data_IF_050835136266
#
_entry.id   IF_050835136266
#
_cell.length_a   1.000
_cell.length_b   1.000
_cell.length_c   1.000
_cell.angle_alpha   90.00
_cell.angle_beta   90.00
_cell.angle_gamma   90.00
#
_symmetry.space_group_name_H-M   'P 1'
#
loop_
_entity.id
_entity.type
_entity.pdbx_description
1 polymer ?
#
# COMPACT_ATOMS: atom_id res chain seq x y z
N UNK A 1 31.82 8.87 -45.95
CA UNK A 1 32.42 8.19 -44.59
C UNK A 1 31.29 8.75 -43.48
N UNK A 2 31.40 10.24 -42.98
CA UNK A 2 30.77 10.46 -42.04
C UNK A 2 29.08 10.38 -41.80
N UNK A 3 28.33 10.13 -43.02
CA UNK A 3 27.09 10.22 -42.62
C UNK A 3 26.65 8.97 -42.85
N UNK A 4 27.36 7.91 -42.83
CA UNK A 4 27.72 6.43 -42.80
C UNK A 4 27.66 6.39 -41.25
N UNK A 5 28.14 6.60 -40.75
CA UNK A 5 28.55 6.45 -39.32
C UNK A 5 27.28 6.85 -38.20
N UNK A 6 27.36 8.16 -38.67
CA UNK A 6 26.52 8.90 -37.78
C UNK A 6 24.66 8.08 -38.12
N UNK A 7 24.50 7.81 -39.44
CA UNK A 7 23.34 6.69 -39.30
C UNK A 7 23.32 5.46 -38.35
N UNK A 8 24.66 4.72 -38.53
CA UNK A 8 24.81 3.54 -37.47
C UNK A 8 24.67 4.01 -36.06
N UNK A 9 25.33 5.06 -35.57
CA UNK A 9 24.99 5.21 -33.96
C UNK A 9 23.66 5.81 -33.30
N UNK A 10 23.03 6.57 -34.53
CA UNK A 10 21.32 6.78 -33.78
C UNK A 10 20.31 5.48 -33.69
N UNK A 11 20.90 4.67 -34.94
CA UNK A 11 20.16 3.24 -34.60
C UNK A 11 20.80 2.07 -33.34
N UNK A 12 21.07 2.76 -33.28
CA UNK A 12 22.04 1.61 -31.77
C UNK A 12 21.59 3.01 -30.38
N UNK A 13 21.74 3.82 -30.47
CA UNK A 13 20.63 4.91 -29.24
C UNK A 13 19.37 4.75 -29.37
N UNK A 14 18.63 4.64 -30.52
CA UNK A 14 17.12 4.36 -30.15
C UNK A 14 16.77 2.81 -29.11
N UNK A 15 17.55 1.42 -30.07
CA UNK A 15 17.34 0.30 -29.60
C UNK A 15 17.81 0.52 -27.94
N UNK A 16 18.58 0.70 -27.53
CA UNK A 16 19.11 1.19 -26.11
C UNK A 16 17.97 1.93 -25.09
N UNK A 17 17.17 2.99 -26.11
CA UNK A 17 16.00 3.79 -25.62
C UNK A 17 15.03 2.84 -25.27
N UNK A 18 14.67 1.73 -26.16
CA UNK A 18 13.39 1.01 -25.89
C UNK A 18 13.37 0.00 -25.02
N UNK A 19 14.44 -0.53 -24.97
CA UNK A 19 15.22 -1.43 -23.81
C UNK A 19 15.46 -0.92 -22.03
N UNK A 20 15.06 0.33 -22.24
CA UNK A 20 14.95 1.18 -20.49
C UNK A 20 13.77 1.07 -20.17
N UNK A 21 12.89 1.02 -21.30
CA UNK A 21 11.26 0.96 -21.28
C UNK A 21 11.02 -0.36 -20.54
N UNK A 22 11.58 -1.65 -21.43
CA UNK A 22 11.20 -2.93 -20.80
C UNK A 22 11.19 -3.25 -19.30
N UNK A 23 12.65 -2.81 -19.16
CA UNK A 23 13.25 -2.99 -17.65
C UNK A 23 12.55 -2.54 -16.78
N UNK A 24 11.66 -1.57 -16.89
CA UNK A 24 10.79 -0.39 -15.60
C UNK A 24 9.60 -1.31 -15.65
N UNK A 25 8.64 -1.78 -16.81
CA UNK A 25 7.77 -2.67 -16.23
C UNK A 25 7.39 -3.67 -15.58
N UNK A 26 8.61 -4.34 -16.10
CA UNK A 26 9.28 -5.75 -15.37
C UNK A 26 10.01 -5.93 -13.79
N UNK A 27 10.46 -4.90 -13.79
CA UNK A 27 11.17 -4.53 -12.29
C UNK A 27 10.08 -4.18 -11.90
N UNK A 28 9.06 -3.63 -12.10
CA UNK A 28 7.53 -3.30 -11.02
C UNK A 28 6.74 -4.25 -10.52
N UNK A 29 6.41 -5.20 -11.89
CA UNK A 29 6.26 -6.55 -11.95
C UNK A 29 6.55 -7.16 -10.59
N UNK A 30 7.82 -7.60 -10.38
CA UNK A 30 8.89 -8.28 -9.30
C UNK A 30 8.56 -7.89 -8.20
N UNK A 31 8.86 -6.07 -8.30
CA UNK A 31 8.90 -5.28 -7.11
C UNK A 31 7.22 -5.69 -6.06
N UNK A 32 5.98 -5.73 -6.43
CA UNK A 32 4.66 -5.73 -6.82
C UNK A 32 4.11 -7.48 -5.87
N UNK A 33 4.75 -8.14 -6.88
CA UNK A 33 4.88 -9.46 -6.23
C UNK A 33 5.83 -9.73 -4.84
N UNK A 34 7.08 -9.04 -4.55
CA UNK A 34 7.60 -9.34 -3.43
C UNK A 34 7.17 -8.66 -1.92
N UNK A 35 5.88 -7.87 -2.55
CA UNK A 35 5.14 -6.80 -1.52
C UNK A 35 3.99 -7.60 -0.71
N UNK A 36 3.30 -8.21 -2.04
CA UNK A 36 2.38 -9.07 -1.97
C UNK A 36 2.58 -10.24 -0.84
N UNK A 37 3.60 -11.14 -1.77
CA UNK A 37 3.89 -12.20 -1.37
C UNK A 37 4.41 -12.23 0.51
N UNK A 38 5.32 -10.84 0.85
CA UNK A 38 5.69 -10.55 2.14
C UNK A 38 4.37 -9.88 3.05
N UNK A 39 3.48 -9.42 2.54
CA UNK A 39 2.57 -9.03 3.08
C UNK A 39 1.55 -10.23 3.35
N UNK A 40 1.23 -11.06 2.60
CA UNK A 40 0.65 -12.32 2.93
C UNK A 40 1.47 -13.44 3.87
N UNK A 41 3.00 -13.21 4.33
CA UNK A 41 3.80 -14.04 5.12
C UNK A 41 3.48 -13.23 6.74
N UNK A 42 3.24 -11.95 6.58
CA UNK A 42 3.10 -11.09 7.58
C UNK A 42 1.63 -11.03 7.96
N UNK A 43 0.84 -11.20 7.74
CA UNK A 43 -0.86 -11.38 7.86
C UNK A 43 -1.30 -12.70 7.28
N UNK A 44 -0.81 -13.82 8.01
CA UNK A 44 -1.29 -15.28 7.73
C UNK A 44 -2.02 -15.56 6.89
N UNK A 45 -1.26 -15.28 5.58
CA UNK A 45 -1.58 -15.81 4.11
C UNK A 45 -3.09 -14.89 3.59
N UNK A 46 -3.38 -13.57 4.51
CA UNK A 46 -3.93 -12.59 3.38
C UNK A 46 -4.03 -12.60 2.00
N UNK A 47 -4.26 -12.19 1.36
CA UNK A 47 -4.47 -11.96 0.08
C UNK A 47 -4.50 -10.34 -0.06
N UNK A 48 -3.31 -9.99 -0.86
CA UNK A 48 -2.82 -8.38 -1.31
C UNK A 48 -2.45 -8.28 -3.04
N UNK A 49 -3.16 -6.89 -2.89
CA UNK A 49 -2.70 -6.56 -4.26
C UNK A 49 -1.85 -4.83 -4.19
N UNK A 50 -1.03 -5.13 -5.18
CA UNK A 50 -0.11 -3.82 -5.20
C UNK A 50 -0.96 -3.21 -6.40
N UNK A 51 -1.50 -1.41 -5.61
CA UNK A 51 -2.29 -1.12 -6.62
C UNK A 51 -1.08 0.35 -7.73
N UNK A 52 -0.52 0.67 -6.76
CA UNK A 52 0.33 1.68 -7.44
C UNK A 52 2.11 1.15 -6.36
N UNK A 53 3.27 1.46 -6.91
CA UNK A 53 4.49 2.15 -6.53
C UNK A 53 5.02 3.30 -6.79
N UNK A 54 5.44 3.99 -6.05
CA UNK A 54 5.61 5.60 -6.00
C UNK A 54 6.79 5.35 -4.88
N UNK A 55 7.65 6.77 -5.23
CA UNK A 55 8.91 7.02 -4.38
C UNK A 55 10.15 6.13 -4.35
N UNK A 56 10.56 5.91 -5.76
CA UNK A 56 11.67 4.58 -5.49
C UNK A 56 13.16 5.26 -5.37
N UNK A 57 13.48 3.92 -5.63
CA UNK A 57 15.21 3.88 -4.98
C UNK A 57 15.70 5.65 -5.82
N UNK A 58 16.90 5.71 -5.70
CA UNK A 58 17.39 6.33 -6.25
C UNK A 58 17.76 7.90 -5.87
N UNK A 59 17.43 9.01 -5.05
CA UNK A 59 17.53 10.09 -4.65
C UNK A 59 18.56 9.75 -3.33
N UNK A 60 19.55 10.79 -3.25
CA UNK A 60 20.46 10.81 -2.64
C UNK A 60 19.90 10.63 -0.66
N UNK A 61 18.77 10.91 -0.49
CA UNK A 61 17.95 10.47 0.89
C UNK A 61 16.97 9.55 0.51
N UNK A 62 16.21 9.22 -0.29
CA UNK A 62 15.10 8.19 -0.55
C UNK A 62 15.87 6.36 -0.28
N UNK A 63 16.14 5.85 0.25
CA UNK A 63 16.15 4.72 0.50
C UNK A 63 14.88 3.58 0.89
N UNK A 64 13.89 3.56 0.05
CA UNK A 64 12.87 3.12 0.44
C UNK A 64 11.73 3.14 -0.96
N UNK A 65 10.89 2.46 -0.90
CA UNK A 65 9.67 2.05 -1.94
C UNK A 65 8.46 1.86 -1.18
N UNK A 66 7.71 3.39 -2.00
CA UNK A 66 6.52 3.43 -1.18
C UNK A 66 5.48 2.50 -2.28
N UNK A 67 4.12 2.15 -1.68
CA UNK A 67 3.29 0.89 -2.54
C UNK A 67 2.37 1.31 -2.00
N UNK A 68 1.25 1.67 -2.70
CA UNK A 68 -0.59 1.34 -2.60
C UNK A 68 -0.87 -0.01 -2.44
N UNK A 69 -1.53 -0.43 -1.71
CA UNK A 69 -1.72 -1.90 -1.72
C UNK A 69 -3.33 -1.98 -0.60
N UNK A 70 -3.97 -3.09 -1.47
CA UNK A 70 -5.08 -3.49 -1.31
C UNK A 70 -5.04 -4.72 -0.81
N UNK A 71 -5.54 -5.14 0.88
CA UNK A 71 -6.14 -6.42 0.84
C UNK A 71 -7.50 -6.96 0.29
N UNK A 72 -7.38 -7.92 -0.53
CA UNK A 72 -8.32 -8.48 -1.31
C UNK A 72 -9.60 -8.59 -0.92
N UNK A 73 -10.09 -9.67 0.04
CA UNK A 73 -11.18 -9.95 0.88
C UNK A 73 -12.08 -8.79 1.61
N UNK A 74 -11.46 -7.67 1.98
CA UNK A 74 -12.06 -6.39 3.02
C UNK A 74 -11.78 -5.34 2.28
N UNK A 75 -11.69 -5.50 0.94
CA UNK A 75 -11.02 -3.82 0.11
C UNK A 75 -10.48 -3.11 0.85
N UNK A 76 -9.47 -3.33 1.26
CA UNK A 76 -8.97 -2.13 2.97
C UNK A 76 -7.59 -1.10 1.83
N UNK A 77 -7.79 -0.65 2.01
CA UNK A 77 -6.56 0.39 1.25
C UNK A 77 -5.36 0.62 1.95
N UNK A 78 -4.00 0.50 1.98
CA UNK A 78 -2.91 1.21 3.17
C UNK A 78 -1.85 1.43 2.31
N UNK A 79 -0.84 2.05 2.98
CA UNK A 79 0.59 2.27 2.22
C UNK A 79 1.32 1.31 2.92
N UNK A 80 2.34 0.86 2.55
CA UNK A 80 3.62 0.38 2.94
C UNK A 80 4.95 1.18 2.26
N UNK A 81 6.11 1.08 3.21
CA UNK A 81 7.37 1.35 2.38
C UNK A 81 8.30 0.07 2.79
N UNK A 82 9.07 -0.63 1.53
CA UNK A 82 10.32 -1.24 1.97
C UNK A 82 11.79 -1.34 1.74
N UNK A 83 12.60 -1.60 2.02
CA UNK A 83 13.68 -0.80 1.84
C UNK A 83 14.34 -1.90 1.29
N UNK A 84 15.79 -1.37 0.38
CA UNK A 84 16.82 -2.03 -0.75
C UNK A 84 17.02 -3.48 -0.28
N UNK A 85 16.83 -3.86 0.54
CA UNK A 85 16.89 -5.46 1.18
C UNK A 85 15.85 -6.28 1.01
N UNK A 86 14.96 -5.55 0.66
CA UNK A 86 13.79 -6.01 0.25
C UNK A 86 12.58 -6.37 1.71
N UNK A 87 12.53 -5.45 2.89
CA UNK A 87 12.20 -5.63 3.98
C UNK A 87 11.05 -4.63 3.78
N UNK A 88 9.57 -5.02 4.72
CA UNK A 88 8.65 -4.01 4.85
C UNK A 88 9.03 -3.19 6.04
N UNK A 89 9.78 -1.59 6.21
CA UNK A 89 10.05 -1.33 7.11
C UNK A 89 8.98 -0.39 8.22
N UNK A 90 7.75 -0.23 7.35
CA UNK A 90 6.58 0.31 7.71
C UNK A 90 5.18 -0.10 6.57
N UNK A 91 4.19 0.13 7.48
CA UNK A 91 2.92 -0.43 6.65
C UNK A 91 1.92 0.05 7.37
N UNK A 92 1.11 1.03 7.22
CA UNK A 92 -0.30 0.91 7.89
C UNK A 92 -1.58 -0.03 7.95
N UNK A 93 -1.06 -1.12 7.31
CA UNK A 93 -2.38 -2.20 7.18
C UNK A 93 -3.65 -2.41 8.61
N UNK A 94 -3.16 -2.51 9.83
CA UNK A 94 -3.88 -3.00 11.52
C UNK A 94 -4.61 -2.05 11.40
N UNK A 95 -4.19 -0.76 11.42
CA UNK A 95 -5.06 0.66 12.01
C UNK A 95 -6.01 0.49 11.04
N UNK A 96 -5.61 0.72 9.42
CA UNK A 96 -6.99 1.01 8.21
C UNK A 96 -7.75 -0.30 8.03
N UNK A 97 -7.16 -1.70 8.81
CA UNK A 97 -8.30 -2.73 8.67
C UNK A 97 -9.15 -2.23 9.73
N UNK A 98 -8.88 -1.92 10.55
CA UNK A 98 -9.76 -1.76 12.04
C UNK A 98 -10.91 -0.66 11.95
N UNK A 99 -9.85 0.64 10.61
CA UNK A 99 -10.98 1.55 10.47
C UNK A 99 -12.01 1.41 9.71
N UNK A 100 -11.56 0.56 8.70
CA UNK A 100 -12.42 -0.36 7.74
C UNK A 100 -13.34 -0.87 8.51
N UNK A 101 -13.19 -1.42 9.10
CA UNK A 101 -14.51 -2.49 10.05
C UNK A 101 -15.24 -1.77 10.69
N UNK A 102 -14.47 -1.01 11.29
CA UNK A 102 -15.30 0.77 11.81
C UNK A 102 -16.86 1.45 11.28
N UNK A 103 -15.84 1.69 10.10
CA UNK A 103 -16.64 2.11 9.02
C UNK A 103 -18.13 1.51 8.66
N UNK A 104 -17.72 -0.01 8.01
CA UNK A 104 -18.40 -1.14 7.33
C UNK A 104 -19.96 -1.33 8.37
N UNK A 105 -19.60 -1.25 10.06
CA UNK A 105 -20.64 -1.53 11.02
C UNK A 105 -21.35 -0.57 11.02
N UNK A 106 -20.95 0.95 11.46
CA UNK A 106 -21.56 2.08 11.12
C UNK A 106 -22.76 2.43 9.86
N UNK A 107 -21.65 2.02 8.61
CA UNK A 107 -22.78 2.25 7.29
C UNK A 107 -23.60 1.40 7.36
N UNK A 108 -23.35 -0.02 7.59
CA UNK A 108 -24.48 -0.68 7.99
C UNK A 108 -25.71 -0.60 9.13
N UNK A 109 -25.55 0.15 9.78
CA UNK A 109 -26.67 0.58 10.73
C UNK A 109 -26.94 2.03 10.55
N UNK A 110 -26.35 3.02 9.94
CA UNK A 110 -27.07 3.86 9.35
C UNK A 110 -27.79 3.28 8.20
N UNK A 111 -27.74 2.33 7.19
CA UNK A 111 -28.72 1.49 6.11
C UNK A 111 -30.04 1.16 6.52
N UNK A 112 -29.71 0.74 7.82
CA UNK A 112 -31.28 0.05 8.59
C UNK A 112 -31.99 0.70 9.53
N UNK A 113 -31.13 2.03 9.27
CA UNK A 113 -32.27 3.17 10.24
C UNK A 113 -32.66 4.08 8.32
N UNK A 114 -32.34 3.48 7.36
CA UNK A 114 -32.76 4.28 6.23
C UNK A 114 -32.25 5.33 5.72
N UNK A 115 -31.37 5.61 6.40
CA UNK A 115 -29.84 6.86 5.96
C UNK A 115 -28.96 5.88 5.05
N UNK A 116 -28.77 6.97 4.00
CA UNK A 116 -28.06 6.66 2.89
C UNK A 116 -26.91 6.90 2.20
N UNK A 117 -26.60 7.49 3.25
CA UNK A 117 -25.25 8.33 3.48
C UNK A 117 -24.05 7.50 3.97
N UNK A 118 -22.90 7.35 3.07
CA UNK A 118 -21.82 6.38 3.64
C UNK A 118 -21.34 7.49 4.43
N UNK A 119 -20.85 7.25 5.84
CA UNK A 119 -19.89 8.02 6.81
C UNK A 119 -18.20 6.89 5.94
N UNK A 120 -17.20 7.57 6.46
CA UNK A 120 -15.80 7.87 6.06
C UNK A 120 -15.17 7.72 7.78
N UNK A 121 -15.51 7.34 8.71
CA UNK A 121 -15.01 6.91 9.66
C UNK A 121 -14.00 6.50 9.72
N UNK A 122 -12.90 7.42 11.17
CA UNK A 122 -11.79 7.10 10.95
C UNK A 122 -11.58 7.12 12.52
N UNK A 123 -10.65 5.85 13.25
CA UNK A 123 -10.32 6.37 14.70
C UNK A 123 -8.92 7.05 14.15
N UNK A 124 -8.82 8.29 15.54
CA UNK A 124 -7.45 8.98 15.47
C UNK A 124 -6.76 9.20 16.86
N UNK A 125 -5.45 9.21 17.14
CA UNK A 125 -4.88 8.96 18.40
C UNK A 125 -4.88 7.83 19.40
N UNK A 126 -4.12 8.18 20.18
CA UNK A 126 -4.59 6.96 21.07
C UNK A 126 -2.69 6.04 21.23
N UNK A 127 -2.63 5.13 22.18
CA UNK A 127 -1.74 4.25 22.24
C UNK A 127 -0.79 3.49 21.66
N UNK A 128 0.09 3.51 21.59
CA UNK A 128 1.00 2.42 20.94
C UNK A 128 0.19 1.37 20.03
N UNK A 129 0.20 1.59 18.52
CA UNK A 129 -0.64 0.41 17.88
C UNK A 129 -0.07 -0.75 17.14
N UNK A 130 1.38 -0.46 17.57
CA UNK A 130 2.51 -1.44 16.42
C UNK A 130 2.50 -3.18 17.03
N UNK A 131 1.63 -3.67 17.59
CA UNK A 131 1.01 -4.91 17.97
C UNK A 131 -0.10 -4.99 17.93
N UNK A 132 -1.32 -3.97 17.47
CA UNK A 132 -2.34 -3.92 16.76
C UNK A 132 -2.91 -4.80 15.93
N UNK A 133 -3.75 -5.95 16.29
CA UNK A 133 -4.22 -7.30 15.51
C UNK A 133 -5.11 -6.51 14.38
N UNK A 134 -5.70 -6.31 13.07
CA UNK A 134 -6.41 -5.97 12.14
C UNK A 134 -7.48 -6.92 12.40
N UNK A 135 -8.04 -8.10 13.32
CA UNK A 135 -9.03 -8.66 12.95
C UNK A 135 -9.51 -8.71 14.91
N UNK A 136 -8.80 -7.38 15.59
CA UNK A 136 -9.61 -6.88 17.29
C UNK A 136 -10.80 -6.73 16.78
N UNK A 137 -11.35 -7.34 18.28
CA UNK A 137 -13.27 -6.66 18.48
C UNK A 137 -12.90 -5.90 18.50
N UNK A 138 -14.10 -4.71 18.47
CA UNK A 138 -14.10 -3.32 18.66
C UNK A 138 -13.96 -2.64 20.13
N UNK A 139 -15.00 -3.45 21.09
CA UNK A 139 -14.87 -3.08 22.52
C UNK A 139 -13.08 -3.57 23.00
N UNK A 140 -12.65 -4.30 22.49
CA UNK A 140 -11.36 -4.62 22.87
C UNK A 140 -10.34 -3.65 22.34
N UNK A 141 -10.51 -3.01 21.23
CA UNK A 141 -9.71 -1.73 20.71
C UNK A 141 -9.58 -0.55 21.55
N UNK A 142 -11.10 -0.21 21.38
CA UNK A 142 -11.57 0.75 22.40
C UNK A 142 -10.53 0.76 23.67
N UNK A 143 -11.02 -0.34 24.61
CA UNK A 143 -10.07 -0.59 25.88
C UNK A 143 -9.19 -0.30 25.65
N UNK A 144 -8.07 -0.73 24.66
CA UNK A 144 -6.46 -1.38 24.98
C UNK A 144 -6.08 -0.17 24.17
N UNK A 145 -6.13 0.17 22.91
CA UNK A 145 -5.94 1.64 22.56
C UNK A 145 -5.81 2.66 23.01
N UNK A 146 -7.22 2.93 23.30
CA UNK A 146 -7.89 4.46 23.46
C UNK A 146 -7.83 4.99 23.06
N UNK A 147 -8.76 4.58 21.51
CA UNK A 147 -8.14 5.79 20.17
C UNK A 147 -9.19 7.28 21.19
N UNK A 148 -8.32 8.64 20.81
CA UNK A 148 -8.74 10.02 21.27
C UNK A 148 -9.71 10.06 20.53
N UNK A 149 -10.17 10.20 19.19
CA UNK A 149 -11.47 10.39 18.63
C UNK A 149 -11.91 9.85 17.18
N UNK A 150 -12.97 9.70 17.57
CA UNK A 150 -13.40 9.01 15.57
C UNK A 150 -13.84 10.54 14.90
N UNK A 151 -13.71 10.63 13.96
CA UNK A 151 -13.94 11.36 12.55
C UNK A 151 -14.12 11.14 11.62
N UNK A 152 -15.02 11.89 11.25
CA UNK A 152 -15.53 11.73 9.76
C UNK A 152 -14.75 12.63 8.62
N UNK A 153 -14.52 12.25 7.56
CA UNK A 153 -13.72 12.98 6.71
C UNK A 153 -14.38 13.80 5.55
#
# INVERSE_FOLDING_TARGET
MYKSIMKKVGIVFMIVSLLSLIGCGSLDQRQAKQIEKKLSEMYEGKTFEVLALGNRWGTLTNDTVTAHVREVERDVVFIIKMNTKGEIVANSYSGSAVNKHLEDLLNKNLKEEGITADSLLMGLGGRDVSDLNPDIHLDEYITKYSPEFFSDI
#
